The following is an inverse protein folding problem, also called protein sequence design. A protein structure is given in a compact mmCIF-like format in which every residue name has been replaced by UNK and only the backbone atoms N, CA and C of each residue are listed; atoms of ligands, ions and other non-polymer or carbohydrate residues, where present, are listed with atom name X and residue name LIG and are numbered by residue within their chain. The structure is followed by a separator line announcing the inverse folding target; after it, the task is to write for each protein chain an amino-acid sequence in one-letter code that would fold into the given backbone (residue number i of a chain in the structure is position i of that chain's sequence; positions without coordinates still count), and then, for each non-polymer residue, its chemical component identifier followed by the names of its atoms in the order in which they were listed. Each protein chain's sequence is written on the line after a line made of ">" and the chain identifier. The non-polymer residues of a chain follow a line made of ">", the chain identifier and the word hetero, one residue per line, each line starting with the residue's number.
data_IF_243370914956
#
_entry.id   IF_243370914956
#
_cell.length_a   1.000
_cell.length_b   1.000
_cell.length_c   1.000
_cell.angle_alpha   90.00
_cell.angle_beta   90.00
_cell.angle_gamma   90.00
#
_symmetry.space_group_name_H-M   'P 1'
#
loop_
_entity.id
_entity.type
_entity.pdbx_description
1 polymer ?
#
# COMPACT_ATOMS: atom_id res chain seq x y z
N UNK A 1 21.10 -19.57 21.46
CA UNK A 1 21.38 -18.51 21.75
C UNK A 1 21.13 -17.73 20.14
N UNK A 2 19.68 -17.27 19.92
CA UNK A 2 18.85 -16.99 19.02
C UNK A 2 20.00 -15.14 18.80
N UNK A 3 20.86 -15.14 18.52
CA UNK A 3 21.06 -13.18 18.00
C UNK A 3 20.15 -12.45 17.65
N UNK A 4 20.11 -11.55 18.11
CA UNK A 4 18.95 -10.30 17.70
C UNK A 4 19.99 -10.10 16.38
N UNK A 5 19.37 -10.24 15.32
CA UNK A 5 19.81 -9.56 14.19
C UNK A 5 19.91 -8.53 13.74
N UNK A 6 20.80 -7.32 14.32
CA UNK A 6 20.55 -5.94 14.26
C UNK A 6 20.10 -5.79 12.98
N UNK A 7 18.70 -6.03 12.85
CA UNK A 7 17.56 -5.66 11.46
C UNK A 7 18.06 -3.91 11.78
N UNK A 8 17.97 -3.45 10.47
CA UNK A 8 17.92 -2.20 10.18
C UNK A 8 16.65 -1.64 10.83
N UNK A 9 16.15 -1.30 12.06
CA UNK A 9 14.65 -0.64 12.00
C UNK A 9 14.31 0.24 11.38
N UNK A 10 13.24 0.34 10.59
CA UNK A 10 12.97 1.31 9.87
C UNK A 10 12.44 2.24 10.96
N UNK A 11 13.17 3.82 10.02
CA UNK A 11 13.29 4.52 11.45
C UNK A 11 11.93 5.29 11.28
N UNK A 12 10.78 5.11 10.94
CA UNK A 12 9.75 5.53 11.16
C UNK A 12 9.34 4.78 13.01
N UNK A 13 9.31 3.34 12.15
CA UNK A 13 8.77 2.59 13.75
C UNK A 13 10.09 2.74 14.97
N UNK A 14 10.95 3.43 14.80
CA UNK A 14 11.86 3.58 16.13
C UNK A 14 11.00 5.08 16.29
N UNK A 15 11.38 6.34 15.97
CA UNK A 15 10.49 7.41 15.97
C UNK A 15 9.27 7.27 16.48
N UNK A 16 8.13 6.56 15.88
CA UNK A 16 7.16 6.54 16.52
C UNK A 16 6.69 5.12 17.98
N UNK A 17 8.16 4.47 17.86
CA UNK A 17 8.02 3.81 19.15
C UNK A 17 8.46 4.59 20.67
N UNK A 18 9.86 5.93 20.26
CA UNK A 18 9.75 7.24 21.33
C UNK A 18 8.34 7.55 21.48
N UNK A 19 7.39 8.05 20.45
CA UNK A 19 6.08 9.04 21.04
C UNK A 19 5.56 8.32 21.61
N UNK A 20 4.80 6.70 21.15
CA UNK A 20 4.23 5.85 21.89
C UNK A 20 4.66 5.86 23.80
N UNK A 21 5.86 5.64 23.50
CA UNK A 21 6.47 5.79 24.94
C UNK A 21 6.37 6.82 25.58
N UNK A 22 7.06 8.13 25.10
CA UNK A 22 6.20 9.66 25.84
C UNK A 22 4.77 9.27 26.36
N UNK A 23 3.98 9.29 25.69
CA UNK A 23 2.71 9.41 25.09
C UNK A 23 1.83 8.04 26.59
N UNK A 24 2.25 7.14 26.88
CA UNK A 24 1.91 5.93 27.63
C UNK A 24 2.58 6.46 28.91
N UNK A 25 3.98 6.64 29.32
CA UNK A 25 4.79 7.00 30.11
C UNK A 25 4.25 8.33 31.04
N UNK A 26 3.77 9.64 30.17
CA UNK A 26 3.74 11.15 30.56
C UNK A 26 5.02 11.20 31.13
N UNK A 27 6.02 10.68 30.61
CA UNK A 27 7.53 10.93 30.50
C UNK A 27 8.02 11.16 29.30
N UNK A 28 8.52 12.68 28.63
CA UNK A 28 8.99 12.90 28.00
C UNK A 28 10.84 12.44 27.54
N UNK A 29 11.06 10.83 27.89
CA UNK A 29 12.11 10.26 27.92
C UNK A 29 13.06 10.61 26.90
N UNK A 30 12.15 10.26 25.28
CA UNK A 30 13.01 9.87 24.39
C UNK A 30 12.62 11.20 23.61
N UNK A 31 13.80 12.25 22.84
CA UNK A 31 13.32 12.83 21.85
C UNK A 31 13.22 12.37 20.82
N UNK A 32 12.18 12.74 19.43
CA UNK A 32 12.32 11.91 18.51
C UNK A 32 11.66 13.10 17.81
N UNK A 33 12.06 12.74 16.60
CA UNK A 33 12.67 13.42 15.09
C UNK A 33 10.92 13.10 14.47
N UNK A 34 10.96 14.65 14.03
CA UNK A 34 9.54 14.68 13.33
C UNK A 34 10.21 14.24 11.33
N UNK A 35 9.27 13.36 11.03
CA UNK A 35 9.77 12.66 9.85
C UNK A 35 9.59 13.20 8.54
N UNK A 36 10.42 13.90 7.30
CA UNK A 36 10.34 14.67 6.51
C UNK A 36 9.63 14.06 5.63
N UNK A 37 8.92 14.22 4.43
CA UNK A 37 7.84 13.61 3.32
C UNK A 37 6.84 13.48 3.45
N UNK A 38 6.51 13.04 2.52
CA UNK A 38 4.67 12.28 2.71
C UNK A 38 4.77 11.21 3.60
N UNK A 39 3.76 11.48 4.34
CA UNK A 39 3.03 9.89 4.99
C UNK A 39 3.54 8.70 3.85
N UNK A 40 2.96 8.57 2.97
CA UNK A 40 3.05 7.93 1.72
C UNK A 40 4.76 6.74 1.60
N UNK A 41 6.06 7.61 1.62
CA UNK A 41 7.13 7.58 1.37
C UNK A 41 7.43 6.71 3.15
N UNK A 42 6.91 6.78 3.96
CA UNK A 42 7.46 5.92 4.83
C UNK A 42 6.41 5.21 5.74
N UNK A 43 5.04 4.69 4.88
CA UNK A 43 4.11 3.47 5.07
C UNK A 43 4.59 2.57 5.20
N UNK A 44 4.43 1.60 6.30
CA UNK A 44 5.07 0.47 6.19
C UNK A 44 4.47 -0.46 4.82
N UNK A 45 5.12 -1.73 4.78
CA UNK A 45 4.60 -2.03 3.27
C UNK A 45 2.77 -2.90 3.69
N UNK A 46 2.59 -3.18 4.56
CA UNK A 46 1.25 -3.34 5.05
C UNK A 46 0.40 -2.47 4.85
N UNK A 47 0.02 -1.80 5.71
CA UNK A 47 -0.60 -0.16 5.90
C UNK A 47 -0.26 0.57 4.18
N UNK A 48 0.58 0.30 3.48
CA UNK A 48 0.37 0.69 2.32
C UNK A 48 -0.30 0.38 1.14
N UNK A 49 -0.22 -1.23 1.69
CA UNK A 49 -1.35 -2.32 0.49
C UNK A 49 -2.49 -1.60 0.91
N UNK A 50 -2.60 -1.49 2.13
CA UNK A 50 -4.09 -1.42 2.77
C UNK A 50 -4.60 -0.37 2.45
N UNK A 51 -3.96 1.11 2.33
CA UNK A 51 -4.65 2.39 1.76
C UNK A 51 -4.55 2.18 0.30
N UNK A 52 -4.14 1.26 -0.18
CA UNK A 52 -4.23 1.22 -1.86
C UNK A 52 -5.14 0.49 -2.30
N UNK A 53 -5.24 -0.43 -1.78
CA UNK A 53 -6.82 -1.72 -1.72
C UNK A 53 -7.75 -0.51 -1.17
N UNK A 54 -7.91 0.00 -0.57
CA UNK A 54 -9.06 1.22 0.24
C UNK A 54 -9.57 1.96 -0.83
N UNK A 55 -8.45 2.11 -1.79
CA UNK A 55 -8.73 3.57 -2.81
C UNK A 55 -9.32 2.47 -3.90
N UNK A 56 -8.75 1.61 -4.13
CA UNK A 56 -9.66 0.72 -5.32
C UNK A 56 -11.43 0.65 -5.27
N UNK A 57 -11.40 -0.02 -3.66
CA UNK A 57 -12.75 0.11 -3.57
C UNK A 57 -13.22 1.32 -3.25
N UNK A 58 -12.61 2.42 -2.81
CA UNK A 58 -13.78 3.58 -2.87
C UNK A 58 -14.11 4.30 -4.03
N UNK A 59 -12.98 4.95 -4.62
CA UNK A 59 -12.71 5.83 -5.87
C UNK A 59 -13.17 4.91 -7.33
N UNK A 60 -12.11 3.48 -7.29
CA UNK A 60 -12.90 2.60 -8.71
C UNK A 60 -13.70 1.82 -8.28
N UNK A 61 -14.79 1.77 -7.39
CA UNK A 61 -15.56 1.30 -7.35
C UNK A 61 -15.71 -0.30 -7.28
N UNK A 62 -14.54 -1.04 -7.11
CA UNK A 62 -13.96 -1.85 -6.67
C UNK A 62 -14.57 -2.64 -5.03
N UNK A 63 -14.39 -4.11 -5.35
CA UNK A 63 -14.76 -5.03 -4.02
C UNK A 63 -13.63 -6.07 -3.37
N UNK A 64 -13.01 -6.31 -2.58
CA UNK A 64 -12.48 -6.88 -2.71
C UNK A 64 -12.85 -8.41 -2.82
N UNK A 65 -12.80 -9.61 -3.14
CA UNK A 65 -12.70 -11.03 -3.21
C UNK A 65 -11.68 -11.31 -2.16
N UNK A 66 -12.15 -11.60 -0.64
CA UNK A 66 -11.52 -12.01 0.61
C UNK A 66 -10.98 -13.48 0.29
N UNK A 67 -11.22 -14.49 -0.69
CA UNK A 67 -10.63 -15.91 -0.72
C UNK A 67 -9.01 -15.70 -1.72
N UNK A 68 -9.16 -14.41 -2.33
CA UNK A 68 -7.69 -14.23 -3.05
C UNK A 68 -6.86 -13.41 -2.15
N UNK A 69 -6.76 -13.21 -1.08
CA UNK A 69 -5.88 -12.83 0.40
C UNK A 69 -5.46 -13.82 0.57
N UNK A 70 -6.11 -14.81 1.12
CA UNK A 70 -5.23 -16.09 1.72
C UNK A 70 -4.40 -17.22 0.06
N UNK A 71 -4.66 -16.59 -0.56
CA UNK A 71 -4.17 -17.31 -1.75
C UNK A 71 -2.62 -17.23 -2.67
N UNK A 72 -2.02 -17.20 -1.61
CA UNK A 72 -0.67 -16.36 -2.03
C UNK A 72 0.49 -17.40 -2.64
N UNK A 73 -0.15 -18.40 -3.51
CA UNK A 73 0.50 -19.64 -4.22
C UNK A 73 0.55 -19.24 -5.39
N UNK A 74 0.38 -18.56 -6.13
CA UNK A 74 0.72 -17.83 -7.77
C UNK A 74 1.81 -18.10 -7.68
N UNK A 75 2.65 -18.32 -9.00
CA UNK A 75 3.50 -17.97 -9.32
C UNK A 75 3.75 -16.41 -9.77
N UNK A 76 2.56 -15.22 -9.82
CA UNK A 76 2.75 -14.10 -9.99
C UNK A 76 1.96 -13.47 -8.22
N UNK A 77 2.50 -12.95 -8.06
CA UNK A 77 2.44 -12.07 -6.85
C UNK A 77 1.13 -11.44 -7.06
N UNK A 78 0.01 -11.27 -6.55
CA UNK A 78 -0.34 -10.04 -6.06
C UNK A 78 -1.44 -9.76 -4.78
N UNK A 79 -1.35 -8.75 -4.67
CA UNK A 79 -1.91 -8.66 -3.09
C UNK A 79 -3.38 -9.02 -3.41
N UNK A 80 -4.53 -8.68 -4.01
CA UNK A 80 -6.11 -9.75 -3.87
C UNK A 80 -6.57 -9.57 -5.55
N UNK A 81 -7.47 -10.08 -5.29
CA UNK A 81 -8.35 -9.87 -6.62
C UNK A 81 -9.16 -8.94 -6.52
N UNK A 82 -10.15 -8.35 -6.96
CA UNK A 82 -10.96 -7.46 -6.92
C UNK A 82 -12.56 -7.84 -8.15
N UNK A 83 -13.48 -7.25 -7.57
CA UNK A 83 -14.72 -7.28 -8.42
C UNK A 83 -15.16 -5.44 -8.56
N UNK A 84 -15.62 -5.54 -9.68
CA UNK A 84 -15.77 -4.05 -9.88
C UNK A 84 -17.80 -4.47 -9.44
N UNK A 85 -18.32 -3.02 -9.03
CA UNK A 85 -19.65 -3.09 -8.34
C UNK A 85 -20.56 -2.83 -9.50
N UNK A 86 -20.08 -2.70 -10.37
CA UNK A 86 -21.35 -2.23 -11.39
C UNK A 86 -21.65 -3.55 -12.05
N UNK A 87 -23.33 -3.21 -11.84
CA UNK A 87 -24.39 -4.43 -12.12
C UNK A 87 -24.22 -5.00 -13.28
N UNK A 88 -23.91 -4.17 -14.55
CA UNK A 88 -23.69 -4.48 -16.01
C UNK A 88 -22.43 -4.83 -16.22
N UNK A 89 -21.67 -4.38 -15.41
CA UNK A 89 -20.02 -4.74 -15.80
C UNK A 89 -19.19 -5.67 -15.06
N UNK A 90 -19.52 -6.21 -14.64
CA UNK A 90 -18.79 -7.34 -13.60
C UNK A 90 -16.80 -7.19 -14.30
N UNK A 91 -16.14 -6.05 -13.68
CA UNK A 91 -14.77 -6.42 -14.31
C UNK A 91 -14.10 -7.50 -13.32
N UNK A 92 -13.34 -7.88 -13.35
CA UNK A 92 -12.29 -8.21 -12.66
C UNK A 92 -10.87 -7.47 -12.74
N UNK A 93 -10.34 -7.09 -11.44
CA UNK A 93 -8.99 -6.75 -11.35
C UNK A 93 -8.29 -7.37 -10.67
N UNK A 94 -6.93 -7.06 -10.67
CA UNK A 94 -5.98 -7.51 -9.69
C UNK A 94 -4.94 -6.28 -9.37
N UNK A 95 -4.33 -6.41 -7.92
CA UNK A 95 -3.54 -5.18 -8.06
C UNK A 95 -2.44 -5.85 -7.17
N UNK A 96 -1.24 -5.31 -6.88
CA UNK A 96 0.29 -5.59 -6.97
C UNK A 96 0.92 -4.00 -5.72
N UNK A 97 1.27 -3.97 -5.05
CA UNK A 97 1.56 -2.98 -4.25
C UNK A 97 3.53 -3.53 -3.76
N UNK A 98 4.50 -1.76 -4.04
CA UNK A 98 5.56 -2.31 -3.99
C UNK A 98 5.93 -0.65 -3.18
N UNK A 99 6.06 -0.67 -1.70
CA UNK A 99 6.37 0.48 -1.19
C UNK A 99 8.30 0.42 -1.26
N UNK A 100 8.70 1.40 -0.07
CA UNK A 100 10.10 1.82 -0.38
C UNK A 100 10.78 2.33 -1.78
N UNK A 101 11.83 3.10 -1.89
CA UNK A 101 12.08 3.82 -2.88
C UNK A 101 13.02 3.39 -4.07
N UNK A 102 13.43 2.26 -3.47
CA UNK A 102 13.82 1.52 -4.90
C UNK A 102 13.42 0.09 -5.57
N UNK A 103 12.17 -0.08 -4.92
CA UNK A 103 11.62 -1.37 -5.60
C UNK A 103 10.44 -0.85 -6.73
N UNK A 104 11.00 -2.35 -7.67
CA UNK A 104 10.20 -2.68 -9.27
C UNK A 104 8.85 -2.99 -9.09
N UNK A 105 8.43 -2.72 -10.40
CA UNK A 105 7.36 -3.87 -10.83
C UNK A 105 7.68 -4.07 -12.39
N UNK A 106 7.83 -5.13 -13.03
CA UNK A 106 7.46 -5.16 -14.28
C UNK A 106 6.37 -5.48 -14.79
N UNK A 107 5.68 -4.74 -15.47
CA UNK A 107 4.43 -4.89 -15.80
C UNK A 107 3.83 -6.01 -16.51
N UNK A 108 5.07 -6.88 -17.59
CA UNK A 108 4.87 -7.83 -18.23
C UNK A 108 4.67 -9.03 -17.87
N UNK A 109 5.03 -9.11 -16.23
CA UNK A 109 5.02 -10.37 -15.33
C UNK A 109 3.30 -10.28 -15.17
N UNK A 110 2.26 -9.23 -15.26
CA UNK A 110 0.96 -9.48 -15.48
C UNK A 110 0.38 -9.85 -16.70
N UNK A 111 0.86 -9.93 -17.73
CA UNK A 111 0.61 -10.49 -18.86
C UNK A 111 -0.94 -11.48 -19.21
N UNK A 112 -0.73 -12.66 -18.47
CA UNK A 112 -1.78 -13.60 -17.96
C UNK A 112 -2.88 -12.77 -17.60
N UNK A 113 -2.73 -12.42 -16.78
CA UNK A 113 -4.24 -11.54 -16.44
C UNK A 113 -4.66 -10.58 -16.95
N UNK A 114 -3.67 -9.68 -17.87
CA UNK A 114 -3.96 -8.78 -19.03
C UNK A 114 -5.23 -9.37 -20.29
N UNK A 115 -4.57 -10.83 -20.48
CA UNK A 115 -5.09 -11.26 -21.26
C UNK A 115 -6.06 -11.75 -21.45
N UNK A 116 -6.54 -12.46 -19.72
CA UNK A 116 -7.75 -13.00 -19.39
C UNK A 116 -9.04 -12.18 -19.12
N UNK A 117 -8.11 -10.78 -19.28
CA UNK A 117 -9.44 -9.83 -19.43
C UNK A 117 -9.57 -9.16 -18.29
N UNK A 118 -8.55 -9.09 -17.11
CA UNK A 118 -8.57 -8.60 -15.95
C UNK A 118 -7.64 -7.09 -15.80
N UNK A 119 -8.40 -6.16 -15.08
CA UNK A 119 -7.46 -4.77 -15.26
C UNK A 119 -6.60 -5.18 -14.24
N UNK A 120 -5.54 -4.70 -14.42
CA UNK A 120 -4.25 -4.74 -13.84
C UNK A 120 -3.75 -3.26 -13.12
N UNK A 121 -4.20 -3.46 -11.72
CA UNK A 121 -3.46 -2.30 -11.08
C UNK A 121 -2.12 -2.40 -10.23
N UNK A 122 -1.27 -1.23 -10.82
CA UNK A 122 0.20 -1.40 -9.70
C UNK A 122 0.50 -0.34 -9.38
N UNK A 123 1.34 -0.23 -8.18
CA UNK A 123 1.40 0.51 -6.96
C UNK A 123 3.08 0.19 -7.07
N UNK A 124 3.67 1.63 -7.20
CA UNK A 124 5.64 0.62 -7.25
C UNK A 124 6.22 2.46 -7.80
N UNK A 125 7.29 2.65 -6.58
CA UNK A 125 8.25 4.12 -7.37
C UNK A 125 8.59 3.56 -8.77
N UNK A 126 9.02 2.38 -9.25
CA UNK A 126 9.06 2.66 -10.83
C UNK A 126 8.17 1.31 -11.33
N UNK A 127 7.67 1.30 -12.67
CA UNK A 127 6.67 0.36 -13.13
C UNK A 127 7.88 0.11 -14.59
N UNK A 128 8.07 -0.82 -15.13
CA UNK A 128 8.51 -1.17 -15.98
C UNK A 128 7.67 -1.65 -17.34
N UNK A 129 7.79 -1.30 -18.93
CA UNK A 129 7.27 -2.10 -19.58
C UNK A 129 5.29 -1.85 -19.48
N UNK A 130 4.91 -0.53 -18.77
CA UNK A 130 3.81 -0.60 -18.03
C UNK A 130 2.61 0.21 -19.32
N UNK A 131 3.65 0.50 -20.64
CA UNK A 131 2.60 0.48 -22.16
C UNK A 131 2.40 -0.57 -22.82
N UNK A 132 3.16 -1.54 -22.53
CA UNK A 132 2.99 -3.04 -23.02
C UNK A 132 1.53 -3.91 -22.82
N UNK A 133 0.81 -3.17 -21.46
CA UNK A 133 -0.87 -3.97 -21.34
C UNK A 133 -1.71 -2.66 -21.81
N UNK A 134 -2.34 -2.79 -22.60
CA UNK A 134 -3.85 -1.88 -22.61
C UNK A 134 -4.60 -1.90 -21.34
N UNK A 135 -5.05 -2.51 -20.19
CA UNK A 135 -5.23 -2.52 -19.54
C UNK A 135 -5.04 -2.48 -18.04
N UNK A 136 -3.51 -2.02 -18.14
CA UNK A 136 -2.61 -1.77 -16.77
C UNK A 136 -2.76 -0.07 -16.55
N UNK A 137 -2.87 0.01 -15.37
CA UNK A 137 -3.07 1.64 -14.98
C UNK A 137 -2.16 1.36 -13.45
N UNK A 138 -1.13 2.17 -13.49
CA UNK A 138 -0.39 2.86 -12.71
C UNK A 138 -1.37 3.31 -11.72
N UNK A 139 -1.63 3.21 -10.32
CA UNK A 139 -1.57 4.03 -9.00
C UNK A 139 -0.27 5.17 -8.89
N UNK A 140 -0.72 6.57 -9.39
CA UNK A 140 0.63 7.65 -8.35
C UNK A 140 0.41 8.03 -6.87
N UNK A 141 1.37 8.35 -6.97
CA UNK A 141 1.32 8.75 -5.13
C UNK A 141 0.58 9.92 -4.93
N UNK A 142 0.37 11.03 -6.14
CA UNK A 142 -0.74 12.09 -6.29
C UNK A 142 -1.92 11.39 -5.81
N UNK A 143 -2.56 10.71 -6.38
CA UNK A 143 -3.49 9.85 -6.64
C UNK A 143 -4.26 9.63 -5.22
N UNK A 144 -2.86 8.96 -4.23
CA UNK A 144 -2.93 8.14 -2.83
C UNK A 144 -2.80 9.81 -1.68
N UNK A 145 -2.03 10.34 -1.89
CA UNK A 145 -1.77 11.58 -1.46
C UNK A 145 -3.67 11.99 -1.27
N UNK A 146 -3.78 12.64 -2.32
CA UNK A 146 -5.47 12.93 -2.54
C UNK A 146 -6.50 12.10 -2.38
N UNK A 147 -6.11 10.47 -2.13
CA UNK A 147 -7.44 10.23 -1.56
C UNK A 147 -6.96 9.81 -0.48
N UNK A 148 -6.24 9.88 0.43
CA UNK A 148 -5.50 9.32 2.04
C UNK A 148 -6.28 11.34 2.46
N UNK A 149 -6.26 12.37 2.01
CA UNK A 149 -6.26 13.89 2.59
C UNK A 149 -8.28 13.96 2.42
N UNK A 150 -8.67 13.25 1.20
CA UNK A 150 -9.83 13.36 1.36
C UNK A 150 -11.01 12.11 2.67
N UNK A 151 -10.22 11.19 2.39
CA UNK A 151 -11.22 9.88 3.41
C UNK A 151 -10.06 9.40 4.75
N UNK A 152 -9.50 10.13 4.67
CA UNK A 152 -8.65 9.71 6.54
C UNK A 152 -10.01 9.45 7.42
N UNK A 153 -10.74 9.97 7.41
CA UNK A 153 -11.70 9.96 8.53
C UNK A 153 -12.39 8.57 8.44
N UNK A 154 -12.13 7.58 7.37
CA UNK A 154 -12.54 6.27 7.29
C UNK A 154 -11.82 5.45 7.02
N UNK A 155 -10.28 5.86 6.99
CA UNK A 155 -9.08 5.26 7.14
C UNK A 155 -9.07 3.97 8.02
N UNK A 156 -8.77 2.80 8.33
CA UNK A 156 -8.34 2.12 9.27
C UNK A 156 -6.93 3.20 10.10
N UNK A 157 -7.13 2.85 12.17
CA UNK A 157 -6.48 3.40 12.38
C UNK A 157 -4.56 2.92 12.34
N UNK A 158 -4.76 1.77 11.93
CA UNK A 158 -2.81 1.34 11.40
C UNK A 158 -2.31 2.06 10.39
N UNK A 159 -3.45 3.07 9.63
CA UNK A 159 -2.67 4.00 8.69
C UNK A 159 -2.48 5.40 9.13
N UNK A 160 -3.99 5.48 9.78
CA UNK A 160 -4.13 6.63 10.17
C UNK A 160 -2.92 7.27 11.22
N UNK A 161 -2.71 6.60 12.40
CA UNK A 161 -1.81 6.27 13.15
C UNK A 161 -0.50 7.19 13.22
N UNK A 162 -0.16 7.74 12.01
CA UNK A 162 1.46 7.78 11.53
C UNK A 162 1.05 8.76 11.16
N UNK A 163 0.07 9.58 10.66
CA UNK A 163 0.28 11.34 10.22
C UNK A 163 1.20 12.28 11.62
N UNK A 164 0.80 11.92 13.10
CA UNK A 164 1.61 12.61 13.55
C UNK A 164 2.88 12.41 14.01
N UNK A 165 3.41 11.83 12.62
CA UNK A 165 4.76 11.91 12.62
C UNK A 165 5.23 12.51 11.91
N UNK A 166 4.44 13.26 10.84
CA UNK A 166 4.73 14.33 9.60
C UNK A 166 4.19 15.40 9.94
N UNK A 167 3.24 16.10 10.78
CA UNK A 167 2.76 17.24 11.37
C UNK A 167 3.57 18.30 11.94
#
# INVERSE_FOLDING_TARGET
>A
RGGIAEGIYDEIIVEYSKHIYNNLSGINKYEYNQLSGSILDNLPDLELEELVIAYLQIKKNFYVLSNSIANKSTTIKIECELIGRDKNNKKKAVVQVKGGKTKRIDALSYKSYSDDGYEVYLYAPVIENLEALSNCTKITKEDLIEFYNEYKCILPESITRWENLFS
#
